data_IF_803129311668
#
_entry.id   IF_803129311668
#
_cell.length_a   1.000
_cell.length_b   1.000
_cell.length_c   1.000
_cell.angle_alpha   90.00
_cell.angle_beta   90.00
_cell.angle_gamma   90.00
#
_symmetry.space_group_name_H-M   'P 1'
#
loop_
_entity.id
_entity.type
_entity.pdbx_description
1 polymer ?
#
# COMPACT_ATOMS: atom_id res chain seq x y z
N UNK A 1 11.10 11.74 -5.01
CA UNK A 1 11.40 10.82 -3.83
C UNK A 1 10.46 11.41 -2.70
N UNK A 2 9.41 10.59 -1.97
CA UNK A 2 8.55 10.85 -1.68
C UNK A 2 9.75 11.37 -0.47
N UNK A 3 9.22 11.81 1.04
CA UNK A 3 9.35 12.34 2.27
C UNK A 3 9.95 11.15 3.16
N UNK A 4 8.82 9.72 2.42
CA UNK A 4 9.25 8.55 3.33
C UNK A 4 10.40 7.69 3.20
N UNK A 5 10.98 8.09 1.99
CA UNK A 5 12.19 7.17 1.40
C UNK A 5 13.73 8.04 2.14
N UNK A 6 13.12 9.17 2.32
CA UNK A 6 14.15 9.98 3.01
C UNK A 6 14.61 10.31 4.79
N UNK A 7 13.69 9.47 5.02
CA UNK A 7 13.39 9.75 6.72
C UNK A 7 14.59 8.81 7.39
N UNK A 8 15.01 9.65 8.67
CA UNK A 8 16.33 8.32 8.78
C UNK A 8 15.54 8.27 10.47
N UNK A 9 15.87 7.87 10.94
CA UNK A 9 16.26 7.41 12.78
C UNK A 9 15.01 7.40 13.61
N UNK A 10 14.55 8.76 14.09
CA UNK A 10 13.31 8.52 14.96
C UNK A 10 12.10 8.91 13.86
N UNK A 11 12.14 9.88 13.01
CA UNK A 11 11.41 9.94 11.96
C UNK A 11 11.23 8.78 11.21
N UNK A 12 12.03 8.02 10.78
CA UNK A 12 12.16 6.51 9.97
C UNK A 12 10.93 5.67 10.89
N UNK A 13 11.09 5.68 12.37
CA UNK A 13 10.34 4.92 13.09
C UNK A 13 8.92 5.47 13.18
N UNK A 14 8.28 6.36 13.21
CA UNK A 14 7.08 6.94 13.20
C UNK A 14 6.57 6.90 12.38
N UNK A 15 7.40 6.76 10.80
CA UNK A 15 6.33 6.75 9.81
C UNK A 15 6.15 5.28 9.52
N UNK A 16 7.17 4.27 9.79
CA UNK A 16 6.83 2.91 9.49
C UNK A 16 5.87 2.37 10.29
N UNK A 17 5.59 2.75 11.66
CA UNK A 17 4.58 2.83 12.56
C UNK A 17 3.15 3.41 12.15
N UNK A 18 3.08 4.49 11.22
CA UNK A 18 1.89 4.83 11.03
C UNK A 18 1.63 4.01 9.18
N UNK A 19 2.68 3.77 8.76
CA UNK A 19 2.82 2.91 7.25
C UNK A 19 1.79 1.62 8.02
N UNK A 20 2.74 1.06 9.01
CA UNK A 20 1.92 -0.31 9.40
C UNK A 20 0.38 -0.19 9.81
N UNK A 21 0.34 0.84 10.39
CA UNK A 21 -0.87 0.93 11.41
C UNK A 21 -2.52 1.63 10.31
N UNK A 22 -1.97 2.19 9.16
CA UNK A 22 -2.66 2.58 7.78
C UNK A 22 -3.00 0.63 7.10
N UNK A 23 -1.93 0.15 6.93
CA UNK A 23 -1.98 -1.00 6.34
C UNK A 23 -2.74 -1.92 7.57
N UNK A 24 -2.78 -2.03 8.67
CA UNK A 24 -3.87 -2.91 9.22
C UNK A 24 -5.47 -2.06 9.09
N UNK A 25 -5.76 -0.83 8.93
CA UNK A 25 -6.92 -0.30 8.42
C UNK A 25 -7.65 -0.66 7.32
N UNK A 26 -6.67 -0.85 6.30
CA UNK A 26 -7.05 -1.08 5.15
C UNK A 26 -7.75 -2.99 5.09
N UNK A 27 -7.09 -3.66 5.77
CA UNK A 27 -7.14 -5.22 6.04
C UNK A 27 -8.14 -5.23 6.89
N UNK A 28 -8.62 -4.13 7.70
CA UNK A 28 -10.16 -3.95 8.55
C UNK A 28 -11.20 -3.86 7.24
N UNK A 29 -10.93 -2.48 6.32
CA UNK A 29 -11.70 -2.06 5.27
C UNK A 29 -11.85 -3.53 4.63
N UNK A 30 -11.04 -4.26 3.95
CA UNK A 30 -11.06 -5.31 2.95
C UNK A 30 -11.50 -6.53 3.72
N UNK A 31 -11.71 -7.03 4.97
CA UNK A 31 -12.77 -8.06 5.77
C UNK A 31 -13.93 -7.43 6.02
N UNK A 32 -14.09 -5.88 6.37
CA UNK A 32 -15.56 -5.67 6.23
C UNK A 32 -16.54 -5.78 5.08
N UNK A 33 -15.41 -5.30 3.57
CA UNK A 33 -16.28 -5.24 2.18
C UNK A 33 -16.26 -7.10 1.96
N UNK A 34 -15.48 -8.09 2.16
CA UNK A 34 -15.71 -9.18 1.85
C UNK A 34 -17.13 -9.61 2.88
N UNK A 35 -17.37 -9.02 3.81
CA UNK A 35 -18.22 -10.07 4.89
C UNK A 35 -19.89 -9.42 4.29
N UNK A 36 -19.69 -8.09 3.68
CA UNK A 36 -20.78 -7.22 2.97
C UNK A 36 -20.90 -7.90 1.47
N UNK A 37 -20.51 -8.79 1.20
CA UNK A 37 -20.06 -9.20 -0.52
C UNK A 37 -19.96 -8.56 -1.69
N UNK A 38 -18.86 -7.36 -1.15
CA UNK A 38 -18.28 -6.20 -1.85
C UNK A 38 -16.78 -6.83 -2.27
N UNK A 39 -16.26 -6.29 -3.60
CA UNK A 39 -15.15 -6.37 -3.94
C UNK A 39 -14.12 -5.70 -2.96
N UNK A 40 -12.87 -6.57 -2.48
CA UNK A 40 -12.23 -5.76 -1.39
C UNK A 40 -10.90 -4.63 -2.11
N UNK A 41 -10.39 -3.42 -1.28
CA UNK A 41 -9.97 -2.78 -1.89
C UNK A 41 -8.11 -3.77 -2.75
N UNK A 42 -8.01 -4.74 -2.31
CA UNK A 42 -6.87 -5.08 -2.62
C UNK A 42 -7.15 -7.27 -2.54
N UNK A 43 -6.50 -7.34 -2.94
CA UNK A 43 -6.79 -9.48 -2.89
C UNK A 43 -5.39 -10.04 -2.52
N UNK A 44 -5.47 -10.01 -0.83
CA UNK A 44 -4.00 -11.06 -0.69
C UNK A 44 -4.29 -12.33 -1.05
N UNK A 45 -3.47 -13.57 -1.05
CA UNK A 45 -3.27 -14.56 -1.32
C UNK A 45 -3.96 -15.63 -0.54
N UNK A 46 -4.71 -16.79 -0.37
CA UNK A 46 -5.03 -17.32 0.45
C UNK A 46 -4.22 -17.59 1.57
N UNK A 47 -3.99 -17.60 3.31
CA UNK A 47 -3.33 -17.85 4.17
C UNK A 47 -2.02 -16.92 3.92
N UNK A 48 -2.10 -15.79 3.37
CA UNK A 48 -0.91 -14.97 3.15
C UNK A 48 -1.19 -13.81 4.68
N UNK A 49 -0.36 -13.50 5.48
CA UNK A 49 -0.40 -12.49 6.63
C UNK A 49 0.94 -11.47 6.17
N UNK A 50 0.43 -10.23 6.04
CA UNK A 50 2.01 -9.27 5.68
C UNK A 50 2.28 -8.87 6.79
N UNK A 51 3.52 -8.94 6.42
CA UNK A 51 3.93 -8.42 7.50
C UNK A 51 5.04 -7.08 7.29
N UNK A 52 5.10 -6.65 8.49
CA UNK A 52 6.05 -5.30 8.47
C UNK A 52 6.76 -4.78 7.33
N UNK A 53 7.87 -5.85 7.22
CA UNK A 53 8.93 -6.25 6.30
C UNK A 53 8.71 -6.20 4.96
N UNK A 54 7.62 -6.96 4.80
CA UNK A 54 7.08 -7.12 3.56
C UNK A 54 6.32 -5.78 2.55
N UNK A 55 5.73 -5.42 3.56
CA UNK A 55 4.58 -3.78 3.49
C UNK A 55 5.48 -3.29 3.20
N UNK A 56 7.08 -2.48 4.16
CA UNK A 56 7.92 -1.99 3.78
C UNK A 56 8.54 -1.99 2.48
N UNK A 57 9.11 -3.66 2.14
CA UNK A 57 9.38 -3.10 1.06
C UNK A 57 8.61 -3.38 -0.57
N UNK A 58 7.07 -3.96 -0.57
CA UNK A 58 6.30 -3.42 -1.22
C UNK A 58 5.89 -1.90 -1.57
N UNK A 59 5.96 -0.95 -0.47
CA UNK A 59 6.02 0.28 -0.64
C UNK A 59 7.06 0.85 -1.14
N UNK A 60 8.25 0.52 -0.33
CA UNK A 60 9.93 0.70 -1.08
C UNK A 60 9.78 1.21 -3.25
N UNK A 61 9.65 -0.42 -3.40
CA UNK A 61 9.25 -0.54 -4.74
C UNK A 61 8.30 0.22 -5.39
N UNK A 62 7.23 0.11 -4.64
CA UNK A 62 6.12 1.14 -5.32
C UNK A 62 6.71 2.84 -5.61
N UNK A 63 7.38 3.28 -4.64
CA UNK A 63 7.84 4.66 -4.25
C UNK A 63 8.87 4.74 -5.20
N UNK A 64 9.98 3.51 -5.74
CA UNK A 64 11.30 3.77 -6.71
C UNK A 64 10.41 3.62 -7.76
N UNK A 65 9.03 2.76 -8.25
CA UNK A 65 8.26 2.56 -9.77
C UNK A 65 8.19 3.92 -10.71
N UNK A 66 7.64 5.14 -9.10
CA UNK A 66 7.16 6.06 -9.48
C UNK A 66 7.92 7.41 -9.36
N UNK A 67 9.60 7.02 -9.34
CA UNK A 67 10.66 7.85 -9.46
C UNK A 67 10.60 8.66 -10.49
N UNK A 68 10.59 10.47 -10.49
CA UNK A 68 10.38 11.22 -11.28
C UNK A 68 8.95 11.68 -11.56
N UNK A 69 8.00 11.13 -10.79
CA UNK A 69 6.74 10.99 -11.35
C UNK A 69 5.83 11.75 -9.76
N UNK A 70 6.35 11.41 -8.85
CA UNK A 70 5.74 12.19 -7.67
C UNK A 70 6.07 13.41 -7.12
N UNK A 71 4.61 14.39 -7.07
CA UNK A 71 4.42 15.89 -6.63
C UNK A 71 4.62 15.68 -5.26
N UNK A 72 5.24 16.31 -4.71
CA UNK A 72 5.56 16.69 -2.93
C UNK A 72 4.12 16.70 -1.81
N UNK A 73 2.92 16.29 -2.95
CA UNK A 73 1.87 16.36 -2.44
C UNK A 73 1.27 14.89 -1.96
N UNK A 74 2.20 13.91 -2.49
CA UNK A 74 1.43 12.17 -2.22
C UNK A 74 1.35 11.91 -1.02
N UNK A 75 0.21 11.41 -0.83
CA UNK A 75 -0.45 11.59 0.82
C UNK A 75 0.50 9.95 1.36
N UNK A 76 0.82 9.67 2.05
CA UNK A 76 1.63 8.03 2.44
C UNK A 76 0.82 7.43 2.34
N UNK A 77 -0.70 7.56 3.19
CA UNK A 77 -1.47 6.46 3.09
C UNK A 77 -2.20 6.14 2.21
N UNK A 78 -2.17 6.97 0.71
CA UNK A 78 -2.52 6.38 -0.57
C UNK A 78 -2.10 5.97 -1.38
N UNK A 79 -0.23 6.68 -1.06
CA UNK A 79 0.43 5.35 -1.79
C UNK A 79 0.89 4.10 -1.06
N UNK A 80 0.24 4.17 0.72
CA UNK A 80 0.31 2.45 1.08
C UNK A 80 -0.97 1.90 -0.03
N UNK A 81 -1.97 2.17 -0.12
CA UNK A 81 -3.20 1.69 -0.92
C UNK A 81 -2.90 1.12 -1.92
N UNK A 82 -1.83 2.22 -2.72
CA UNK A 82 -1.67 2.16 -4.40
C UNK A 82 -0.85 0.52 -4.79
N UNK A 83 0.82 0.78 -3.62
CA UNK A 83 1.32 0.08 -3.18
C UNK A 83 0.55 -1.74 -3.71
N UNK A 84 -0.51 -1.44 -2.36
CA UNK A 84 -0.60 -2.96 -2.03
C UNK A 84 -1.99 -3.61 -3.19
N UNK A 85 -2.77 -2.79 -3.75
CA UNK A 85 -3.76 -2.79 -5.08
C UNK A 85 -2.46 -3.53 -6.40
N UNK A 86 -1.84 -2.59 -6.55
CA UNK A 86 -0.57 -3.23 -7.58
C UNK A 86 -0.01 -4.31 -7.31
N UNK A 87 0.62 -4.86 -6.28
CA UNK A 87 1.29 -5.80 -5.78
C UNK A 87 -0.28 -7.33 -5.81
N UNK A 88 -1.16 -6.46 -5.25
CA UNK A 88 -2.31 -7.71 -5.13
C UNK A 88 -3.47 -7.67 -5.72
N UNK A 89 -4.15 -7.19 -6.89
CA UNK A 89 -4.67 -7.22 -7.75
C UNK A 89 -6.06 -7.91 -7.36
N UNK A 90 -7.05 -7.32 -7.39
CA UNK A 90 -8.03 -8.50 -7.30
C UNK A 90 -8.44 -8.54 -8.98
N UNK A 91 -8.96 -10.16 -9.20
CA UNK A 91 -9.02 -10.24 -10.53
C UNK A 91 -10.22 -9.78 -11.34
N UNK A 92 -11.54 -8.83 -10.71
CA UNK A 92 -12.50 -8.15 -11.19
C UNK A 92 -12.18 -7.28 -11.36
N UNK A 93 -10.97 -6.07 -11.39
CA UNK A 93 -10.69 -5.14 -11.69
C UNK A 93 -10.08 -4.94 -13.31
N UNK A 94 -11.20 -4.92 -13.85
CA UNK A 94 -9.86 -4.48 -15.46
C UNK A 94 -9.24 -3.27 -15.49
N UNK A 95 -8.38 -3.17 -15.04
CA UNK A 95 -6.81 -2.23 -15.45
C UNK A 95 -7.04 -2.33 -16.94
N UNK A 96 -7.90 -1.97 -17.19
CA UNK A 96 -7.94 -1.20 -19.26
C UNK A 96 -6.55 -0.55 -18.76
N UNK A 97 -5.78 -1.89 -19.82
CA UNK A 97 -4.65 -0.77 -20.67
C UNK A 97 -4.34 0.49 -20.11
N UNK A 98 -3.61 0.36 -19.79
CA UNK A 98 -2.59 1.67 -19.08
C UNK A 98 -1.47 2.37 -20.73
N UNK A 99 -1.88 3.01 -21.63
CA UNK A 99 -1.08 2.67 -23.11
C UNK A 99 0.32 3.47 -22.42
#
# INVERSE_FOLDING_TARGET
>A
MGQYQRATGEQKLLLDFYVSAVADGYQWANAAMANNGDVPLFCLPPRMALTDEQLTDILDRWLESLAGQTDEQDYLAMEVLLALKNTFPCAEEPFASVP
#
